data_IF_493943751389
#
_entry.id   IF_493943751389
#
_cell.length_a   1.000
_cell.length_b   1.000
_cell.length_c   1.000
_cell.angle_alpha   90.00
_cell.angle_beta   90.00
_cell.angle_gamma   90.00
#
_symmetry.space_group_name_H-M   'P 1'
#
loop_
_entity.id
_entity.type
_entity.pdbx_description
1 polymer ?
#
# COMPACT_ATOMS: atom_id res chain seq x y z
N UNK A 1 2.84 -16.18 -13.81
CA UNK A 1 2.25 -15.59 -12.52
C UNK A 1 1.24 -15.86 -11.82
N UNK A 2 1.54 -16.17 -10.36
CA UNK A 2 0.74 -17.00 -9.44
C UNK A 2 -0.68 -16.45 -9.65
N UNK A 3 -0.81 -15.23 -9.98
CA UNK A 3 -2.05 -14.19 -10.25
C UNK A 3 -3.17 -15.10 -11.38
N UNK A 4 -2.46 -14.94 -12.42
CA UNK A 4 -2.49 -15.31 -13.94
C UNK A 4 -3.85 -16.64 -13.40
N UNK A 5 -2.88 -17.68 -12.76
CA UNK A 5 -3.42 -18.98 -12.51
C UNK A 5 -4.36 -19.03 -11.92
N UNK A 6 -4.26 -18.11 -10.10
CA UNK A 6 -5.38 -18.08 -9.38
C UNK A 6 -6.86 -17.30 -9.81
N UNK A 7 -6.60 -16.37 -11.06
CA UNK A 7 -8.04 -16.03 -11.89
C UNK A 7 -8.68 -16.75 -12.60
N UNK A 8 -7.62 -18.30 -13.54
CA UNK A 8 -8.06 -18.85 -13.95
C UNK A 8 -8.80 -19.96 -13.30
N UNK A 9 -8.17 -20.16 -12.32
CA UNK A 9 -8.89 -21.82 -11.35
C UNK A 9 -10.07 -20.82 -10.68
N UNK A 10 -10.40 -19.22 -10.60
CA UNK A 10 -11.14 -18.90 -10.08
C UNK A 10 -12.77 -18.80 -11.14
N UNK A 11 -12.48 -18.79 -12.27
CA UNK A 11 -13.29 -18.44 -13.32
C UNK A 11 -13.84 -19.99 -13.79
N UNK A 12 -12.89 -21.04 -13.91
CA UNK A 12 -13.13 -22.36 -14.13
C UNK A 12 -14.06 -22.68 -13.20
N UNK A 13 -14.34 -22.45 -11.08
CA UNK A 13 -14.75 -23.00 -10.28
C UNK A 13 -16.29 -22.04 -10.17
N UNK A 14 -16.06 -21.12 -11.18
CA UNK A 14 -17.88 -20.22 -11.21
C UNK A 14 -17.91 -20.60 -12.49
N UNK A 15 -17.75 -21.21 -13.50
CA UNK A 15 -18.34 -21.77 -14.64
C UNK A 15 -18.77 -23.20 -13.90
N UNK A 16 -17.80 -23.80 -13.69
CA UNK A 16 -18.69 -24.92 -13.03
C UNK A 16 -19.55 -25.43 -11.86
N UNK A 17 -19.14 -24.04 -10.87
CA UNK A 17 -20.42 -23.92 -9.63
C UNK A 17 -21.51 -23.88 -10.28
N UNK A 18 -22.17 -22.63 -11.60
CA UNK A 18 -23.00 -22.42 -12.15
C UNK A 18 -24.15 -22.79 -12.72
N UNK A 19 -23.30 -23.87 -14.07
CA UNK A 19 -23.55 -24.64 -14.82
C UNK A 19 -24.53 -24.56 -15.68
N UNK A 20 -25.21 -23.44 -15.69
CA UNK A 20 -26.52 -22.82 -16.08
C UNK A 20 -26.10 -20.74 -16.59
N UNK A 21 -26.41 -20.76 -17.49
CA UNK A 21 -26.86 -19.13 -17.51
C UNK A 21 -28.17 -18.51 -16.47
N UNK A 22 -29.02 -19.84 -16.15
CA UNK A 22 -30.37 -18.60 -15.15
C UNK A 22 -29.70 -18.43 -13.87
N UNK A 23 -28.90 -19.61 -13.31
CA UNK A 23 -28.23 -19.34 -12.12
C UNK A 23 -27.26 -18.39 -11.92
N UNK A 24 -26.24 -17.95 -12.73
CA UNK A 24 -25.56 -17.19 -13.17
C UNK A 24 -26.00 -15.57 -13.65
N UNK A 25 -27.22 -15.67 -13.87
CA UNK A 25 -28.29 -14.35 -13.95
C UNK A 25 -28.67 -13.66 -12.44
N UNK A 26 -29.31 -14.86 -11.67
CA UNK A 26 -29.75 -14.53 -10.17
C UNK A 26 -28.55 -14.08 -9.58
N UNK A 27 -27.56 -14.66 -9.85
CA UNK A 27 -26.56 -13.79 -8.86
C UNK A 27 -26.05 -12.84 -8.86
N UNK A 28 -25.65 -12.85 -10.47
CA UNK A 28 -25.93 -10.92 -10.89
C UNK A 28 -26.24 -9.73 -10.32
N UNK A 29 -27.85 -10.70 -10.15
CA UNK A 29 -29.11 -9.72 -9.98
C UNK A 29 -28.76 -9.51 -8.63
N UNK A 30 -28.63 -10.46 -7.81
CA UNK A 30 -27.80 -10.11 -6.13
C UNK A 30 -27.14 -9.21 -6.01
N UNK A 31 -26.33 -9.31 -6.73
CA UNK A 31 -25.08 -8.50 -6.41
C UNK A 31 -25.13 -6.70 -6.61
N UNK A 32 -26.07 -6.82 -7.92
CA UNK A 32 -26.10 -5.29 -8.75
C UNK A 32 -27.26 -4.59 -7.67
N UNK A 33 -28.58 -5.47 -7.38
CA UNK A 33 -29.00 -4.77 -6.36
C UNK A 33 -28.67 -4.38 -4.97
N UNK A 34 -27.89 -5.43 -4.56
CA UNK A 34 -27.17 -5.19 -3.47
C UNK A 34 -26.18 -3.52 -3.65
N UNK A 35 -25.56 -3.52 -4.59
CA UNK A 35 -24.58 -2.27 -4.76
C UNK A 35 -25.50 -1.21 -5.09
N UNK A 36 -26.61 -1.39 -5.69
CA UNK A 36 -27.58 0.05 -5.78
C UNK A 36 -28.40 0.67 -4.45
N UNK A 37 -28.44 -0.52 -3.60
CA UNK A 37 -28.91 -0.45 -2.09
C UNK A 37 -27.85 0.36 -1.20
N UNK A 38 -26.59 -0.10 -1.60
CA UNK A 38 -25.52 0.65 -0.85
C UNK A 38 -25.24 1.66 -0.92
N UNK A 39 -25.01 1.75 -2.41
CA UNK A 39 -25.09 3.15 -2.84
C UNK A 39 -25.88 4.38 -2.42
N UNK A 40 -27.48 3.95 -2.53
CA UNK A 40 -28.20 4.61 -1.80
C UNK A 40 -28.41 5.28 -0.57
N UNK A 41 -27.85 4.41 0.32
CA UNK A 41 -27.09 4.45 1.63
C UNK A 41 -26.35 5.93 1.99
N UNK A 42 -24.84 5.59 1.03
CA UNK A 42 -24.26 6.19 0.69
C UNK A 42 -24.45 7.78 0.05
N UNK A 43 -25.30 7.65 -0.44
CA UNK A 43 -25.59 8.51 -0.80
C UNK A 43 -26.56 9.39 -0.14
N UNK A 44 -27.65 9.00 1.00
CA UNK A 44 -28.37 9.27 1.98
C UNK A 44 -27.39 9.94 2.73
N UNK A 45 -26.09 9.74 2.89
CA UNK A 45 -25.38 10.06 3.94
C UNK A 45 -24.44 11.03 3.54
N UNK A 46 -24.08 11.23 2.02
CA UNK A 46 -23.59 12.24 2.02
C UNK A 46 -24.63 13.47 1.53
N UNK A 47 -26.12 13.43 0.89
CA UNK A 47 -26.75 14.38 0.83
C UNK A 47 -27.36 15.06 2.21
N UNK A 48 -27.15 14.55 3.61
CA UNK A 48 -27.50 14.54 4.96
C UNK A 48 -26.36 15.17 5.73
N UNK A 49 -25.01 14.77 5.82
CA UNK A 49 -23.57 14.66 6.32
C UNK A 49 -22.80 16.37 5.73
N UNK A 50 -22.58 15.97 3.94
CA UNK A 50 -22.00 16.94 3.24
C UNK A 50 -22.29 17.85 2.82
N UNK A 51 -23.36 17.76 1.64
CA UNK A 51 -24.57 18.33 1.44
C UNK A 51 -25.71 19.68 2.31
N UNK A 52 -25.72 18.72 3.21
CA UNK A 52 -26.51 19.56 4.26
C UNK A 52 -28.04 20.16 3.52
N UNK A 53 -28.88 19.44 2.68
CA UNK A 53 -30.19 19.50 2.02
C UNK A 53 -31.17 19.87 3.44
N UNK A 54 -31.85 20.30 2.90
CA UNK A 54 -33.16 20.60 4.16
C UNK A 54 -33.80 19.14 4.31
N UNK A 55 -33.77 19.08 5.11
CA UNK A 55 -34.83 17.29 5.57
C UNK A 55 -35.95 17.34 4.66
N UNK A 56 -36.71 18.38 4.87
CA UNK A 56 -38.09 18.15 4.30
C UNK A 56 -37.92 17.78 2.44
N UNK A 57 -37.27 18.62 2.00
CA UNK A 57 -36.60 18.01 0.44
C UNK A 57 -35.80 16.45 0.54
N UNK A 58 -34.86 16.02 1.52
CA UNK A 58 -33.99 15.61 1.33
C UNK A 58 -35.02 13.63 1.51
N UNK A 59 -35.37 13.52 2.89
CA UNK A 59 -36.02 12.62 3.39
C UNK A 59 -37.18 11.84 2.15
N UNK A 60 -37.96 12.90 1.34
CA UNK A 60 -38.70 12.32 0.12
C UNK A 60 -38.09 11.39 -0.63
N UNK A 61 -36.91 12.25 -0.71
CA UNK A 61 -36.56 11.34 -2.14
C UNK A 61 -35.65 10.41 -1.54
N UNK A 62 -34.92 10.44 -0.29
CA UNK A 62 -34.44 9.02 0.16
C UNK A 62 -35.25 7.66 0.54
N UNK A 63 -36.27 7.98 0.57
CA UNK A 63 -37.27 6.97 1.12
C UNK A 63 -37.86 6.80 -0.06
N UNK A 64 -38.26 7.40 -1.51
CA UNK A 64 -38.14 6.65 -2.20
C UNK A 64 -37.11 5.79 -2.99
N UNK A 65 -35.70 6.35 -3.38
CA UNK A 65 -34.72 5.91 -3.31
C UNK A 65 -35.03 4.63 -2.93
N UNK A 66 -35.09 4.46 -1.71
CA UNK A 66 -34.16 3.24 -0.57
C UNK A 66 -35.71 2.14 -0.63
N UNK A 67 -36.80 2.74 -1.02
CA UNK A 67 -38.00 2.20 -0.95
C UNK A 67 -38.03 0.59 -2.26
N UNK A 68 -37.91 1.77 -3.45
CA UNK A 68 -37.12 0.64 -5.01
C UNK A 68 -36.23 0.04 -4.59
N UNK A 69 -35.12 0.32 -4.38
CA UNK A 69 -33.99 -0.42 -4.18
C UNK A 69 -34.35 -1.47 -3.33
N UNK A 70 -34.82 -1.24 -1.72
CA UNK A 70 -35.23 -2.17 -1.22
C UNK A 70 -36.08 -3.43 -1.79
N UNK A 71 -36.82 -2.55 -2.16
CA UNK A 71 -37.45 -3.78 -3.02
C UNK A 71 -37.10 -4.47 -3.74
N UNK A 72 -36.31 -3.96 -4.73
CA UNK A 72 -35.74 -4.84 -5.82
C UNK A 72 -34.78 -5.95 -5.35
N UNK A 73 -34.11 -5.33 -3.93
CA UNK A 73 -33.26 -6.45 -3.40
C UNK A 73 -33.98 -7.89 -2.78
N UNK A 74 -34.87 -7.36 -2.02
CA UNK A 74 -35.70 -8.39 -0.96
C UNK A 74 -36.17 -8.81 -2.24
N UNK A 75 -37.25 -9.09 -3.71
CA UNK A 75 -37.01 -9.41 -4.44
C UNK A 75 -36.21 -10.24 -4.80
N UNK A 76 -34.91 -10.09 -5.19
CA UNK A 76 -33.65 -10.90 -5.47
C UNK A 76 -33.29 -12.07 -4.41
N UNK A 77 -33.50 -11.54 -2.71
CA UNK A 77 -32.78 -12.26 -1.75
C UNK A 77 -33.45 -14.33 -1.52
N UNK A 78 -34.81 -13.97 -2.26
CA UNK A 78 -35.28 -16.02 -2.32
C UNK A 78 -34.23 -16.99 -3.87
N UNK A 79 -33.80 -15.75 -4.30
CA UNK A 79 -32.91 -16.52 -5.33
C UNK A 79 -31.84 -16.49 -4.69
N UNK A 80 -31.18 -16.39 -3.86
CA UNK A 80 -29.88 -16.64 -3.49
C UNK A 80 -30.11 -18.08 -3.13
N UNK A 81 -31.17 -18.49 -2.03
CA UNK A 81 -31.57 -19.37 -1.40
C UNK A 81 -31.46 -20.82 -1.93
N UNK A 82 -32.46 -20.86 -3.44
CA UNK A 82 -32.78 -21.43 -4.60
C UNK A 82 -31.56 -21.68 -5.94
N UNK A 83 -30.28 -21.03 -5.83
CA UNK A 83 -29.71 -21.52 -6.09
C UNK A 83 -28.32 -20.25 -6.58
N UNK A 84 -28.25 -19.36 -5.81
CA UNK A 84 -27.19 -18.03 -5.52
C UNK A 84 -26.24 -18.06 -4.10
N UNK A 85 -26.32 -19.74 -3.49
CA UNK A 85 -25.11 -19.68 -2.84
C UNK A 85 -23.79 -19.57 -3.02
N UNK A 86 -23.56 -19.28 -4.41
CA UNK A 86 -22.04 -19.77 -4.96
C UNK A 86 -21.47 -18.20 -4.73
N UNK A 87 -22.45 -17.16 -5.42
CA UNK A 87 -21.52 -15.92 -5.35
C UNK A 87 -21.42 -15.40 -4.17
N UNK A 88 -22.63 -15.70 -3.39
CA UNK A 88 -22.53 -15.26 -1.39
C UNK A 88 -20.97 -15.64 -1.07
N UNK A 89 -20.51 -17.12 -1.11
CA UNK A 89 -19.67 -17.72 -0.26
C UNK A 89 -18.30 -17.32 -0.94
N UNK A 90 -18.27 -16.79 -3.13
CA UNK A 90 -17.21 -16.37 -3.17
C UNK A 90 -17.03 -15.03 -2.39
N UNK A 91 -17.65 -13.92 -2.61
CA UNK A 91 -18.06 -12.46 -1.99
C UNK A 91 -17.62 -12.62 -0.37
N UNK A 92 -17.86 -14.00 0.19
CA UNK A 92 -17.19 -14.17 1.61
C UNK A 92 -15.71 -14.04 1.95
N UNK A 93 -15.43 -15.31 0.90
CA UNK A 93 -13.89 -15.93 0.47
C UNK A 93 -13.31 -14.05 0.41
N UNK A 94 -13.38 -13.81 -1.11
CA UNK A 94 -12.73 -12.04 -1.30
C UNK A 94 -13.01 -11.65 0.03
N UNK A 95 -13.66 -11.34 0.16
CA UNK A 95 -13.89 -10.38 1.88
C UNK A 95 -13.60 -10.97 3.00
N UNK A 96 -13.35 -11.66 3.24
CA UNK A 96 -11.92 -12.58 4.67
C UNK A 96 -10.58 -12.70 3.72
N UNK A 97 -10.08 -12.55 2.70
CA UNK A 97 -8.83 -12.57 1.94
C UNK A 97 -8.84 -10.60 1.88
N UNK A 98 -9.34 -9.87 1.58
CA UNK A 98 -9.64 -8.35 1.48
C UNK A 98 -9.16 -7.65 3.16
N UNK A 99 -10.18 -8.20 4.10
CA UNK A 99 -10.01 -8.29 5.62
C UNK A 99 -8.87 -8.17 6.31
N UNK A 100 -8.65 -9.73 5.73
CA UNK A 100 -6.92 -10.18 6.35
C UNK A 100 -5.61 -9.41 5.99
N UNK A 101 -5.89 -8.88 4.38
CA UNK A 101 -5.13 -8.49 3.69
C UNK A 101 -5.01 -7.00 4.54
N UNK A 102 -5.95 -6.23 4.81
CA UNK A 102 -6.09 -4.54 5.45
C UNK A 102 -4.88 -4.57 6.63
N UNK A 103 -5.99 -5.76 7.60
CA UNK A 103 -5.65 -5.73 8.88
C UNK A 103 -4.33 -6.37 8.65
N UNK A 104 -3.64 -7.20 8.12
CA UNK A 104 -1.99 -7.92 8.28
C UNK A 104 -1.11 -6.27 7.74
N UNK A 105 -1.47 -6.00 7.13
CA UNK A 105 -0.67 -4.23 6.26
C UNK A 105 -0.78 -3.57 7.52
N UNK A 106 -1.96 -3.36 8.09
CA UNK A 106 -1.70 -2.44 9.53
C UNK A 106 -1.49 -2.45 10.27
N UNK A 107 -0.98 -4.10 10.77
CA UNK A 107 -0.64 -4.57 12.08
C UNK A 107 1.19 -4.43 11.67
N UNK A 108 1.25 -4.68 10.24
CA UNK A 108 2.87 -4.72 9.73
C UNK A 108 3.46 -3.47 9.89
N UNK A 109 2.97 -2.09 9.61
CA UNK A 109 3.28 -0.83 9.49
C UNK A 109 3.20 -0.29 10.68
N UNK A 110 2.03 -0.97 11.90
CA UNK A 110 2.47 -0.72 13.18
C UNK A 110 3.80 -1.14 13.68
N UNK A 111 3.63 -2.63 13.64
CA UNK A 111 5.25 -3.09 14.23
C UNK A 111 6.46 -2.68 13.45
N UNK A 112 6.32 -1.70 12.40
CA UNK A 112 7.67 -1.54 11.77
C UNK A 112 7.80 0.14 12.45
N UNK A 113 6.23 0.59 12.75
CA UNK A 113 6.52 2.03 13.82
C UNK A 113 7.01 2.08 15.18
N UNK A 114 6.93 0.58 15.88
CA UNK A 114 7.54 -0.13 17.13
C UNK A 114 8.90 0.36 17.44
N UNK A 115 9.51 0.30 16.21
CA UNK A 115 10.90 0.27 16.64
C UNK A 115 11.63 1.61 15.59
N UNK A 116 11.01 2.52 15.29
CA UNK A 116 11.41 3.69 14.42
C UNK A 116 12.19 4.96 15.23
N UNK A 117 13.47 5.42 15.53
CA UNK A 117 14.12 6.08 16.36
C UNK A 117 14.01 7.33 15.62
N UNK A 118 13.70 8.54 16.15
CA UNK A 118 13.14 9.82 15.10
C UNK A 118 14.84 10.23 15.04
N UNK A 119 14.41 10.92 13.73
CA UNK A 119 15.67 11.05 12.98
C UNK A 119 16.46 12.08 13.37
N UNK A 120 15.89 13.54 14.64
CA UNK A 120 16.80 14.13 15.03
C UNK A 120 18.13 13.69 16.00
N UNK A 121 17.52 12.40 16.63
CA UNK A 121 17.63 12.09 17.88
C UNK A 121 18.97 10.87 17.47
N UNK A 122 19.04 9.76 16.28
CA UNK A 122 20.39 9.54 15.56
C UNK A 122 21.27 10.42 14.95
N UNK A 123 20.74 11.48 14.34
CA UNK A 123 22.08 12.71 13.49
C UNK A 123 22.63 12.99 14.98
N UNK A 124 21.81 13.08 15.78
CA UNK A 124 22.79 13.67 17.06
C UNK A 124 23.91 12.78 17.82
N UNK A 125 23.41 11.29 17.46
CA UNK A 125 24.15 10.31 18.07
C UNK A 125 25.49 10.12 17.30
N UNK A 126 25.26 10.03 16.13
CA UNK A 126 26.28 10.38 15.03
C UNK A 126 27.03 11.08 15.10
N UNK A 127 26.85 12.71 15.38
CA UNK A 127 27.65 13.59 15.67
C UNK A 127 28.78 13.70 16.90
N UNK A 128 28.32 12.80 18.42
CA UNK A 128 28.60 12.44 19.13
C UNK A 128 29.90 11.09 18.54
N UNK A 129 29.64 9.88 17.95
CA UNK A 129 30.19 9.20 17.69
C UNK A 129 30.51 8.62 16.57
N UNK A 130 30.90 9.73 15.86
CA UNK A 130 31.26 9.38 13.82
C UNK A 130 31.29 7.92 13.77
N UNK A 131 31.04 7.86 12.80
CA UNK A 131 31.25 6.25 11.97
C UNK A 131 31.97 6.33 11.36
N UNK A 132 32.72 5.21 10.30
CA UNK A 132 33.68 5.62 9.51
C UNK A 132 32.90 5.88 8.21
N UNK A 133 33.48 7.01 7.57
CA UNK A 133 32.84 7.30 6.08
C UNK A 133 33.38 7.01 5.03
N UNK A 134 32.66 6.29 3.93
CA UNK A 134 33.20 6.02 2.66
C UNK A 134 32.99 6.95 1.47
N UNK A 135 33.78 7.50 0.26
CA UNK A 135 33.31 8.32 -0.62
C UNK A 135 32.01 7.91 -1.38
N UNK A 136 31.20 8.75 -1.66
CA UNK A 136 29.97 8.55 -2.67
C UNK A 136 28.58 8.72 -1.94
N UNK A 137 27.01 8.47 -2.53
CA UNK A 137 25.89 9.08 -1.96
C UNK A 137 24.82 7.49 -1.39
N UNK A 138 24.49 7.63 -0.56
CA UNK A 138 23.61 6.48 -0.19
C UNK A 138 22.14 6.91 -0.13
N UNK A 139 21.42 6.71 -0.70
CA UNK A 139 20.08 6.53 -0.91
C UNK A 139 19.14 5.53 -0.35
N UNK A 140 18.83 5.43 0.82
CA UNK A 140 17.60 4.61 1.67
C UNK A 140 16.36 5.03 1.22
N UNK A 141 15.59 3.99 0.83
CA UNK A 141 13.89 3.96 0.46
C UNK A 141 13.74 4.00 1.61
N UNK A 142 12.54 5.21 2.36
CA UNK A 142 11.58 4.72 3.48
C UNK A 142 10.33 5.39 3.08
N UNK A 143 9.54 4.57 4.11
CA UNK A 143 8.09 4.77 3.48
C UNK A 143 7.64 5.99 4.31
N UNK A 144 8.31 6.56 5.66
CA UNK A 144 8.56 7.52 6.61
C UNK A 144 9.29 8.59 6.72
N UNK A 145 8.77 9.87 6.47
CA UNK A 145 10.25 10.95 6.13
C UNK A 145 11.02 11.45 7.37
N UNK A 146 10.29 10.89 8.44
CA UNK A 146 10.59 11.76 10.36
C UNK A 146 11.14 10.05 10.74
N UNK A 147 11.39 9.21 10.72
CA UNK A 147 11.86 7.83 11.00
C UNK A 147 13.29 7.43 10.49
N UNK A 148 14.21 7.30 11.07
CA UNK A 148 15.05 6.22 10.44
C UNK A 148 15.29 4.88 10.15
N UNK A 149 15.56 4.67 8.83
CA UNK A 149 15.04 3.76 7.42
C UNK A 149 15.78 2.67 8.71
N UNK A 150 15.58 1.44 8.50
CA UNK A 150 15.88 -0.02 9.24
C UNK A 150 17.06 -0.37 8.59
N UNK A 151 17.14 -0.28 6.89
CA UNK A 151 18.31 -0.63 6.39
C UNK A 151 19.67 0.44 7.22
N UNK A 152 19.27 1.30 7.03
CA UNK A 152 20.54 2.31 7.30
C UNK A 152 21.24 2.09 8.81
N UNK A 153 20.39 1.49 10.20
CA UNK A 153 20.25 0.89 11.30
C UNK A 153 21.12 -0.13 11.19
N UNK A 154 20.62 -1.40 10.69
CA UNK A 154 21.12 -2.27 10.10
C UNK A 154 22.68 -2.55 9.36
N UNK A 155 22.74 -1.90 8.42
CA UNK A 155 23.79 -1.28 7.52
C UNK A 155 25.10 -0.63 8.56
N UNK A 156 24.63 0.25 9.62
CA UNK A 156 25.68 0.40 10.92
C UNK A 156 25.99 -0.69 11.55
N UNK A 157 24.70 -1.53 11.93
CA UNK A 157 25.05 -2.66 12.94
C UNK A 157 26.41 -3.80 12.62
N UNK A 158 26.32 -3.42 10.91
CA UNK A 158 26.65 -4.80 10.80
C UNK A 158 27.85 -4.41 9.63
N UNK A 159 28.02 -3.51 8.99
CA UNK A 159 29.05 -2.65 7.90
C UNK A 159 29.84 -1.56 8.73
N UNK A 160 29.30 -1.02 9.57
CA UNK A 160 29.80 -0.04 10.52
C UNK A 160 30.57 1.35 9.78
N UNK A 161 29.91 1.25 8.43
CA UNK A 161 30.29 2.33 7.31
C UNK A 161 28.86 3.11 6.95
N UNK A 162 29.19 4.72 6.92
CA UNK A 162 28.10 5.48 6.55
C UNK A 162 28.78 5.99 5.28
N UNK A 163 27.68 6.24 4.03
CA UNK A 163 28.14 7.80 2.82
C UNK A 163 28.71 8.76 3.44
N UNK A 164 29.51 9.21 2.91
CA UNK A 164 29.64 10.82 2.56
C UNK A 164 28.14 11.80 2.39
N UNK A 165 27.74 11.17 2.02
CA UNK A 165 25.79 11.98 1.63
C UNK A 165 25.49 10.15 1.75
N UNK A 166 24.00 10.73 2.93
CA UNK A 166 23.29 9.89 3.03
C UNK A 166 21.56 10.55 2.80
N UNK A 167 20.95 10.00 1.78
CA UNK A 167 19.94 10.55 1.49
C UNK A 167 19.14 9.41 1.68
N UNK A 168 17.42 10.32 2.65
CA UNK A 168 16.62 9.38 3.07
C UNK A 168 15.87 9.77 1.74
N UNK A 169 14.87 8.70 0.95
CA UNK A 169 14.37 8.99 -0.13
C UNK A 169 12.71 8.36 0.55
N UNK A 170 11.37 9.51 0.24
CA UNK A 170 10.35 8.70 0.83
C UNK A 170 9.89 9.43 -0.79
N UNK A 171 9.21 8.23 -1.26
CA UNK A 171 8.24 8.30 -2.48
C UNK A 171 6.56 8.42 -2.21
N UNK A 172 5.72 9.76 -2.47
CA UNK A 172 4.57 10.19 -1.90
C UNK A 172 3.42 9.61 -3.76
N UNK A 173 2.52 9.22 -3.35
CA UNK A 173 1.71 9.47 -4.29
C UNK A 173 0.82 10.52 -4.34
N UNK A 174 0.06 11.30 -5.14
CA UNK A 174 -0.68 11.85 -4.84
C UNK A 174 -2.10 11.80 -5.73
N UNK A 175 -3.25 12.45 -5.11
CA UNK A 175 -4.52 12.31 -5.87
C UNK A 175 -4.72 13.28 -6.99
N UNK A 176 -3.68 13.48 -7.59
CA UNK A 176 -4.09 14.63 -9.26
C UNK A 176 -2.94 13.31 -10.32
N UNK A 177 -3.43 13.54 -11.50
CA UNK A 177 -2.57 13.04 -12.50
C UNK A 177 -1.35 13.10 -12.62
N UNK A 178 -0.68 13.82 -12.56
CA UNK A 178 0.77 14.54 -12.50
C UNK A 178 0.86 15.55 -11.80
N UNK A 179 2.24 15.40 -11.20
CA UNK A 179 2.23 16.33 -10.18
C UNK A 179 3.43 17.21 -11.34
N UNK A 180 3.32 18.63 -10.74
CA UNK A 180 4.58 20.32 -11.70
C UNK A 180 5.47 19.46 -11.60
N UNK A 181 6.54 19.74 -12.13
CA UNK A 181 8.16 19.50 -11.53
C UNK A 181 8.46 20.49 -10.73
N UNK A 182 7.68 21.69 -10.23
CA UNK A 182 8.27 22.32 -9.17
C UNK A 182 8.05 22.03 -7.71
N UNK A 183 6.93 21.21 -7.70
CA UNK A 183 6.47 20.94 -6.28
C UNK A 183 6.74 18.92 -6.74
N UNK A 184 7.85 18.79 -7.02
CA UNK A 184 7.84 17.08 -7.00
C UNK A 184 9.21 16.61 -5.95
N UNK A 185 9.66 17.96 -5.58
CA UNK A 185 10.99 17.82 -4.51
C UNK A 185 10.30 18.01 -3.64
N UNK A 186 10.55 17.77 -2.32
CA UNK A 186 10.80 18.69 -0.87
C UNK A 186 11.67 17.98 -0.43
N UNK A 187 13.07 18.48 -0.18
CA UNK A 187 14.52 18.83 0.63
C UNK A 187 15.06 19.44 1.45
N UNK A 188 15.17 19.00 2.55
CA UNK A 188 15.77 19.03 4.26
C UNK A 188 16.96 18.48 3.83
N UNK A 189 18.05 19.51 4.49
CA UNK A 189 19.18 19.14 4.94
C UNK A 189 18.93 19.01 6.56
N UNK A 190 19.70 18.37 7.00
CA UNK A 190 19.99 18.34 8.70
C UNK A 190 21.31 18.36 9.07
N UNK A 191 22.39 18.40 7.59
CA UNK A 191 23.66 18.32 8.20
C UNK A 191 24.23 16.67 8.32
N UNK A 192 25.58 17.29 8.64
CA UNK A 192 26.88 15.65 8.56
C UNK A 192 26.27 14.86 7.23
N UNK A 193 26.18 15.60 6.54
CA UNK A 193 25.98 14.69 4.69
C UNK A 193 24.30 14.54 5.11
N UNK A 194 23.58 14.56 5.74
CA UNK A 194 22.07 13.75 6.00
C UNK A 194 21.24 14.86 5.03
N UNK A 195 20.70 13.86 3.87
CA UNK A 195 19.28 14.76 3.26
C UNK A 195 18.18 14.10 3.65
N UNK A 196 17.16 14.29 3.47
CA UNK A 196 15.88 14.05 2.87
C UNK A 196 15.48 14.45 2.20
N UNK A 197 15.09 13.26 1.38
CA UNK A 197 14.04 14.23 -0.19
C UNK A 197 12.59 13.23 -0.36
N UNK A 198 11.94 14.11 -0.46
CA UNK A 198 10.82 13.23 -0.73
C UNK A 198 9.82 13.83 -2.24
N UNK A 199 9.72 12.76 -2.79
CA UNK A 199 9.21 12.89 -4.17
C UNK A 199 7.83 12.56 -4.22
N UNK A 200 7.51 13.72 -4.78
CA UNK A 200 5.96 13.42 -5.40
C UNK A 200 5.61 12.92 -6.70
N UNK A 201 4.75 11.81 -6.77
CA UNK A 201 4.43 11.25 -8.27
C UNK A 201 2.49 11.76 -8.33
N UNK A 202 1.94 11.60 -9.27
CA UNK A 202 0.59 11.59 -9.92
C UNK A 202 0.35 10.22 -10.42
N UNK A 203 -1.29 9.71 -9.79
CA UNK A 203 -1.30 8.45 -9.87
C UNK A 203 -1.30 7.75 -11.45
N UNK A 204 -1.18 8.89 -12.59
CA UNK A 204 -0.71 8.17 -13.61
C UNK A 204 1.04 8.50 -14.23
N UNK A 205 1.94 8.67 -13.27
CA UNK A 205 3.06 9.19 -13.41
C UNK A 205 3.74 7.59 -13.14
N UNK A 206 4.92 7.52 -14.19
CA UNK A 206 5.01 6.18 -13.97
C UNK A 206 6.45 6.43 -12.83
N UNK A 207 7.00 6.00 -12.20
CA UNK A 207 8.00 6.33 -11.56
C UNK A 207 9.25 6.22 -11.26
N UNK A 208 9.88 6.63 -12.28
CA UNK A 208 11.64 6.64 -12.21
C UNK A 208 12.24 7.03 -11.36
N UNK A 209 12.86 6.92 -10.12
CA UNK A 209 13.30 7.53 -9.16
C UNK A 209 14.64 7.67 -9.72
N UNK A 210 15.60 6.92 -10.40
CA UNK A 210 16.96 7.66 -10.66
C UNK A 210 16.63 8.74 -11.88
N UNK A 211 16.06 9.16 -12.38
CA UNK A 211 15.45 10.17 -13.39
C UNK A 211 15.18 10.82 -12.55
N UNK A 212 14.32 11.16 -11.67
CA UNK A 212 13.88 12.17 -10.84
C UNK A 212 14.96 12.53 -10.10
N UNK A 213 15.66 11.49 -9.39
CA UNK A 213 17.11 12.59 -8.78
C UNK A 213 17.67 13.21 -9.29
N UNK A 214 18.10 12.71 -10.96
CA UNK A 214 18.98 13.58 -11.53
C UNK A 214 18.28 15.12 -11.77
N UNK A 215 17.04 15.22 -11.76
CA UNK A 215 16.40 16.45 -11.71
C UNK A 215 16.43 17.66 -10.85
N UNK A 216 16.49 17.16 -9.60
CA UNK A 216 16.95 17.56 -8.91
C UNK A 216 18.48 18.35 -8.47
N UNK A 217 18.51 19.25 -8.69
CA UNK A 217 19.87 20.33 -8.67
C UNK A 217 20.32 21.15 -7.80
N UNK A 218 20.11 20.52 -6.07
CA UNK A 218 20.87 21.18 -5.17
C UNK A 218 22.37 21.15 -5.35
N UNK A 219 23.00 22.46 -5.18
CA UNK A 219 24.51 22.28 -5.21
C UNK A 219 25.04 21.00 -4.26
N UNK A 220 24.65 21.02 -3.22
CA UNK A 220 25.26 20.19 -2.01
C UNK A 220 24.85 18.77 -2.65
N UNK A 221 23.94 18.39 -3.21
CA UNK A 221 23.81 17.26 -3.57
C UNK A 221 24.37 16.53 -5.18
N UNK A 222 25.40 15.52 -4.90
CA UNK A 222 25.92 14.46 -6.04
C UNK A 222 25.06 13.21 -5.97
N UNK A 223 24.36 12.77 -7.21
CA UNK A 223 23.00 12.22 -7.79
C UNK A 223 23.96 11.20 -9.01
N UNK A 224 25.45 11.72 -9.14
CA UNK A 224 25.70 11.02 -10.24
C UNK A 224 25.57 9.00 -10.23
N UNK A 225 25.37 8.48 -11.05
CA UNK A 225 25.10 7.06 -11.51
C UNK A 225 25.76 6.06 -10.92
N UNK A 226 27.02 6.40 -10.99
CA UNK A 226 28.17 6.15 -10.63
C UNK A 226 28.88 5.97 -9.35
N UNK A 227 28.16 6.60 -8.37
CA UNK A 227 28.66 6.87 -6.92
C UNK A 227 27.37 6.85 -6.22
N UNK A 228 26.55 6.96 -6.60
CA UNK A 228 25.20 6.48 -5.89
C UNK A 228 24.60 4.93 -5.85
N UNK A 229 24.47 4.70 -4.81
CA UNK A 229 24.05 3.27 -3.89
C UNK A 229 22.88 3.23 -3.84
N UNK A 230 22.09 2.37 -4.03
CA UNK A 230 20.69 2.73 -3.43
C UNK A 230 20.35 1.11 -2.37
N UNK A 231 20.09 1.79 -1.32
CA UNK A 231 19.44 0.55 -0.32
C UNK A 231 17.91 0.33 0.03
N UNK A 232 17.67 -0.69 -0.20
CA UNK A 232 16.15 -0.98 -0.28
C UNK A 232 15.91 -1.90 1.23
N UNK A 233 15.60 -1.58 2.35
CA UNK A 233 15.09 -2.58 2.68
C UNK A 233 13.82 -3.73 2.37
N UNK A 234 13.88 -5.07 2.20
CA UNK A 234 13.01 -5.70 1.67
C UNK A 234 12.72 -6.64 3.15
N UNK A 235 11.00 -6.32 3.39
CA UNK A 235 10.77 -6.39 4.81
C UNK A 235 10.06 -7.98 3.72
N UNK A 236 11.43 -9.18 4.50
CA UNK A 236 10.53 -10.63 4.45
C UNK A 236 9.44 -10.77 6.16
N UNK A 237 8.16 -10.59 5.98
CA UNK A 237 7.78 -11.22 6.84
C UNK A 237 7.90 -12.58 7.54
N UNK A 238 8.01 -12.88 8.54
CA UNK A 238 8.19 -13.86 9.19
C UNK A 238 6.57 -14.02 10.00
N UNK A 239 6.09 -15.29 9.84
CA UNK A 239 5.10 -15.83 10.39
C UNK A 239 5.33 -16.20 11.81
N UNK A 240 5.53 -15.40 13.03
CA UNK A 240 5.90 -15.58 14.19
C UNK A 240 4.48 -15.46 15.17
N UNK A 241 4.90 -16.04 16.33
CA UNK A 241 3.67 -15.87 17.44
C UNK A 241 3.50 -15.06 18.52
N UNK A 242 3.06 -14.13 18.07
CA UNK A 242 2.57 -12.61 18.54
C UNK A 242 1.41 -12.29 18.50
N UNK A 243 0.56 -11.88 19.61
CA UNK A 243 -0.96 -11.48 19.55
C UNK A 243 -1.09 -9.91 18.60
N UNK A 244 -2.27 -10.43 17.80
CA UNK A 244 -2.78 -9.12 16.97
C UNK A 244 -4.15 -10.05 16.30
N UNK A 245 -3.62 -10.70 15.14
CA UNK A 245 -4.66 -11.63 14.58
C UNK A 245 -4.63 -13.11 14.87
N UNK A 246 -6.01 -13.66 14.45
CA UNK A 246 -6.20 -15.16 14.75
C UNK A 246 -5.21 -16.19 13.67
N UNK A 247 -4.79 -16.93 14.30
CA UNK A 247 -3.44 -17.83 13.28
C UNK A 247 -3.76 -18.00 11.97
N UNK A 248 -4.72 -19.02 11.92
CA UNK A 248 -5.22 -18.56 10.59
C UNK A 248 -5.01 -17.49 9.62
N UNK A 249 -5.06 -16.30 9.94
CA UNK A 249 -5.68 -15.59 8.79
C UNK A 249 -4.17 -15.35 8.81
N UNK A 250 -3.32 -14.96 10.07
CA UNK A 250 -2.07 -14.73 10.17
C UNK A 250 -0.92 -15.67 9.06
N UNK A 251 -1.03 -16.80 8.98
CA UNK A 251 -0.53 -18.04 7.95
C UNK A 251 -1.50 -17.62 6.57
N UNK A 252 -2.72 -16.93 6.18
CA UNK A 252 -3.52 -16.26 5.00
C UNK A 252 -2.51 -15.46 4.93
N UNK A 253 -2.22 -14.47 5.44
CA UNK A 253 -1.76 -13.04 5.09
C UNK A 253 -0.29 -13.35 4.63
N UNK A 254 0.82 -14.23 5.30
CA UNK A 254 1.85 -14.76 4.85
C UNK A 254 1.84 -15.15 3.62
N UNK A 255 1.49 -16.22 3.33
CA UNK A 255 0.88 -16.73 1.80
C UNK A 255 0.89 -15.69 1.12
N UNK A 256 -0.28 -14.76 1.02
CA UNK A 256 -0.42 -13.58 0.20
C UNK A 256 1.01 -12.65 0.20
N UNK A 257 1.60 -12.21 1.22
CA UNK A 257 2.63 -11.31 0.70
C UNK A 257 3.03 -12.07 0.44
N UNK A 258 3.77 -12.89 0.34
CA UNK A 258 5.04 -14.05 -0.39
C UNK A 258 4.52 -13.89 -1.58
N UNK A 259 3.24 -13.97 -2.19
CA UNK A 259 2.42 -13.96 -3.51
C UNK A 259 1.99 -12.67 -4.15
N UNK A 260 2.10 -11.68 -3.59
CA UNK A 260 2.38 -10.11 -3.69
C UNK A 260 3.80 -9.88 -4.16
N UNK A 261 3.70 -9.56 -5.44
CA UNK A 261 4.89 -9.04 -6.13
C UNK A 261 5.60 -8.29 -5.44
N UNK A 262 6.84 -8.20 -5.27
CA UNK A 262 7.57 -7.82 -4.62
C UNK A 262 8.63 -6.56 -5.75
N UNK A 263 7.66 -5.74 -6.10
CA UNK A 263 8.08 -4.83 -7.47
C UNK A 263 8.97 -3.42 -7.27
N UNK A 264 10.56 -4.70 -6.79
CA UNK A 264 11.68 -4.08 -6.89
C UNK A 264 11.96 -3.07 -8.08
N UNK A 265 11.47 -3.47 -9.18
CA UNK A 265 11.39 -3.42 -10.52
C UNK A 265 10.05 -2.04 -10.90
N UNK A 266 9.49 -1.48 -10.12
CA UNK A 266 8.10 -0.25 -9.90
C UNK A 266 9.27 0.76 -10.09
N UNK A 267 10.44 0.89 -8.98
CA UNK A 267 10.96 2.46 -9.50
C UNK A 267 12.15 2.28 -10.32
N UNK A 268 12.19 1.39 -11.17
CA UNK A 268 12.92 1.39 -12.07
C UNK A 268 14.67 1.34 -11.76
N UNK A 269 15.06 1.03 -10.42
CA UNK A 269 16.44 1.06 -10.16
C UNK A 269 16.99 0.05 -10.65
N UNK A 270 18.80 0.69 -10.71
CA UNK A 270 19.34 -0.03 -11.55
C UNK A 270 19.85 -1.29 -11.04
N UNK A 271 19.68 -2.34 -11.40
CA UNK A 271 20.12 -3.95 -10.29
C UNK A 271 21.41 -3.86 -10.10
N UNK A 272 22.24 -3.57 -10.94
CA UNK A 272 23.82 -3.24 -10.23
C UNK A 272 24.28 -2.57 -9.33
N UNK A 273 23.13 -1.82 -9.12
CA UNK A 273 23.52 -0.40 -7.75
C UNK A 273 22.76 -0.61 -6.66
N UNK A 274 21.88 -1.75 -6.39
CA UNK A 274 20.69 -1.85 -5.35
C UNK A 274 21.51 -2.84 -4.55
N UNK A 275 21.54 -2.58 -3.09
CA UNK A 275 21.85 -3.51 -2.04
C UNK A 275 20.54 -3.72 -1.70
N UNK A 276 19.72 -4.90 -1.61
CA UNK A 276 18.75 -5.29 -0.80
C UNK A 276 19.17 -5.94 0.95
N UNK A 277 19.07 -4.91 2.04
CA UNK A 277 19.08 -5.37 3.25
C UNK A 277 17.85 -6.27 3.61
N UNK A 278 17.80 -7.27 4.10
CA UNK A 278 16.52 -7.53 4.63
C UNK A 278 16.46 -7.72 5.77
N UNK A 279 15.87 -7.40 6.03
CA UNK A 279 15.32 -7.69 7.35
C UNK A 279 14.00 -8.55 7.96
N UNK A 280 14.58 -9.64 8.04
CA UNK A 280 13.26 -10.62 8.85
C UNK A 280 12.47 -9.37 9.78
N UNK A 281 11.07 -9.60 9.41
CA UNK A 281 10.29 -9.14 10.87
C UNK A 281 8.99 -10.51 11.47
N UNK A 282 9.72 -10.11 12.34
CA UNK A 282 8.67 -11.32 13.37
C UNK A 282 7.48 -10.65 13.40
N UNK A 283 6.00 -11.24 12.49
CA UNK A 283 4.82 -10.86 12.80
C UNK A 283 4.38 -11.68 13.95
#
# INVERSE_FOLDING_TARGET
>A
GAVNWSLMVGVILLVLGFESSNALASAYGVAVTGTMLMTTILVSAVMLLLWKWPPILAVPVLVCCLLVDGLYFAANVPKIIQGGAFPVLAGIVLFVLMTTWKRGKQLLVERLDEGGLPLPIFIGSIRVQPPHRVQGTAVFLTARPDAVPHALLHNLLHNQVLHEQVVLLTVVYEDIPRVPAARRFEVDSYGEGFFRVILHFGFTDEPDVPEALKLCHLDDLDFSPMRTTYFLSRETVIASRIKGMARWREGLFAFMLKNANGNLRFFKLPVNRVIELGTQVEM
#
